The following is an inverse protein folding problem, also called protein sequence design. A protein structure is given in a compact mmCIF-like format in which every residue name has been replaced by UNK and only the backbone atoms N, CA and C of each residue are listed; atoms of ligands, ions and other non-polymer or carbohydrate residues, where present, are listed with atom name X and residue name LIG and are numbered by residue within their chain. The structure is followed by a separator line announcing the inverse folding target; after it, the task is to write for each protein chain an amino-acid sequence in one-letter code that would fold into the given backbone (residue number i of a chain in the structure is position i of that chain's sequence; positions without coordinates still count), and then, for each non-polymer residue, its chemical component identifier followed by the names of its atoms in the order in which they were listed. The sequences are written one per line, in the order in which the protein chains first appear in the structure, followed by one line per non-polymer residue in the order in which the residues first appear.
data_IF_435446314621
#
_entry.id   IF_435446314621
#
_cell.length_a   1.000
_cell.length_b   1.000
_cell.length_c   1.000
_cell.angle_alpha   90.00
_cell.angle_beta   90.00
_cell.angle_gamma   90.00
#
_symmetry.space_group_name_H-M   'P 1'
#
loop_
_entity.id
_entity.type
_entity.pdbx_description
1 polymer ?
#
# COMPACT_ATOMS: atom_id res chain seq x y z
N UNK A 1 -15.36 -6.90 30.50
CA UNK A 1 -14.50 -7.96 30.11
C UNK A 1 -13.51 -7.86 29.13
N UNK A 2 -12.55 -8.02 29.58
CA UNK A 2 -10.80 -6.89 28.73
C UNK A 2 -10.17 -7.93 27.75
N UNK A 3 -10.52 -8.19 26.72
CA UNK A 3 -9.78 -8.98 25.61
C UNK A 3 -8.53 -7.72 25.13
N UNK A 4 -7.38 -8.45 26.10
CA UNK A 4 -6.15 -7.69 25.54
C UNK A 4 -5.85 -8.61 24.19
N UNK A 5 -5.70 -7.73 23.29
CA UNK A 5 -4.78 -8.05 21.59
C UNK A 5 -3.88 -7.84 21.98
N UNK A 6 -3.11 -9.14 21.73
CA UNK A 6 -1.71 -9.42 21.96
C UNK A 6 -0.87 -9.01 20.80
N UNK A 7 -0.49 -8.45 20.64
CA UNK A 7 0.38 -7.46 19.36
C UNK A 7 1.85 -8.55 19.64
N UNK A 8 1.57 -8.85 17.53
CA UNK A 8 2.69 -10.24 17.02
C UNK A 8 3.95 -9.61 17.07
N UNK A 9 4.42 -8.53 18.17
CA UNK A 9 5.67 -8.42 18.39
C UNK A 9 5.99 -8.74 19.87
N UNK A 10 4.98 -9.18 20.34
CA UNK A 10 5.68 -10.08 21.91
C UNK A 10 6.09 -11.31 21.77
N UNK A 11 5.48 -11.79 20.74
CA UNK A 11 6.08 -13.68 20.25
C UNK A 11 7.17 -13.92 20.46
N UNK A 12 8.26 -12.70 19.90
CA UNK A 12 9.76 -13.33 19.64
C UNK A 12 10.47 -13.47 20.83
N UNK A 13 9.91 -12.69 22.29
CA UNK A 13 10.78 -12.32 23.17
C UNK A 13 11.13 -13.94 24.38
N UNK A 14 10.34 -15.08 24.25
CA UNK A 14 9.68 -15.98 24.95
C UNK A 14 10.49 -17.09 24.62
N UNK A 15 11.51 -17.68 23.58
CA UNK A 15 12.12 -19.13 23.39
C UNK A 15 13.50 -18.71 23.31
N UNK A 16 14.01 -18.98 24.71
CA UNK A 16 15.47 -19.08 24.59
C UNK A 16 15.70 -19.14 25.90
N UNK A 17 15.92 -20.22 26.96
CA UNK A 17 16.36 -20.66 27.81
C UNK A 17 16.02 -22.36 28.35
N UNK A 18 16.34 -23.23 27.94
CA UNK A 18 16.53 -24.80 28.10
C UNK A 18 16.78 -25.57 27.72
N UNK A 19 18.28 -25.92 27.86
CA UNK A 19 19.01 -26.43 27.68
C UNK A 19 20.72 -27.26 28.53
N UNK A 20 20.20 -28.04 29.56
CA UNK A 20 20.69 -29.19 30.05
C UNK A 20 22.41 -28.95 29.96
N UNK A 21 23.35 -29.12 31.36
CA UNK A 21 24.41 -29.73 31.58
C UNK A 21 24.48 -30.91 31.70
N UNK A 22 25.15 -31.87 30.91
CA UNK A 22 25.82 -33.14 30.79
C UNK A 22 27.25 -33.55 30.74
N UNK A 23 27.95 -33.84 32.20
CA UNK A 23 28.86 -33.75 32.06
C UNK A 23 29.05 -35.59 32.51
N UNK A 24 30.37 -35.74 31.23
CA UNK A 24 30.96 -36.85 30.96
C UNK A 24 32.12 -36.99 31.52
N UNK A 25 32.99 -37.55 32.80
CA UNK A 25 34.13 -37.74 33.11
C UNK A 25 34.69 -38.76 32.56
N UNK A 26 36.08 -39.31 31.40
CA UNK A 26 37.14 -40.30 31.97
C UNK A 26 38.23 -39.77 31.43
N UNK A 27 39.56 -40.21 32.38
CA UNK A 27 40.34 -40.25 32.29
C UNK A 27 41.27 -40.57 31.39
N UNK A 28 42.60 -39.65 31.27
CA UNK A 28 44.11 -40.42 31.46
C UNK A 28 44.61 -40.26 30.52
N UNK A 29 45.47 -40.03 30.57
CA UNK A 29 47.24 -39.82 29.00
C UNK A 29 48.06 -38.62 29.17
N UNK A 30 49.21 -38.31 29.80
CA UNK A 30 50.38 -37.69 29.95
C UNK A 30 50.87 -37.93 28.31
N UNK A 31 51.29 -36.84 27.84
CA UNK A 31 52.77 -36.36 27.51
C UNK A 31 53.20 -35.22 26.57
N UNK A 32 53.67 -34.20 27.16
CA UNK A 32 55.04 -33.34 26.73
C UNK A 32 54.53 -32.51 25.22
N UNK A 33 54.64 -31.45 25.07
CA UNK A 33 55.39 -30.58 24.63
C UNK A 33 55.01 -30.14 23.22
N UNK A 34 54.62 -29.00 22.69
CA UNK A 34 54.60 -28.08 21.75
C UNK A 34 54.02 -26.86 21.58
N UNK A 35 54.23 -26.30 22.15
CA UNK A 35 53.76 -24.67 21.33
C UNK A 35 53.89 -24.62 19.97
N UNK A 36 52.49 -24.46 19.52
CA UNK A 36 52.59 -23.70 18.09
C UNK A 36 51.17 -22.71 18.38
N UNK A 37 51.47 -21.37 18.05
CA UNK A 37 50.47 -20.30 18.82
C UNK A 37 50.03 -20.66 17.06
N UNK A 38 48.75 -20.96 16.73
CA UNK A 38 47.77 -21.10 15.80
C UNK A 38 47.09 -19.31 16.24
N UNK A 39 47.18 -18.13 15.69
CA UNK A 39 46.51 -17.54 15.27
C UNK A 39 45.36 -17.80 14.75
N UNK A 40 44.21 -18.37 15.75
CA UNK A 40 42.76 -17.55 15.16
C UNK A 40 41.90 -16.92 14.45
N UNK A 41 42.50 -16.62 13.20
CA UNK A 41 41.94 -16.04 12.35
C UNK A 41 40.67 -16.24 12.45
N UNK A 42 39.63 -14.84 13.34
CA UNK A 42 38.00 -15.36 13.29
C UNK A 42 37.64 -14.47 12.25
N UNK A 43 37.42 -15.55 11.09
CA UNK A 43 36.91 -14.97 10.04
C UNK A 43 35.26 -14.85 10.40
N UNK A 44 35.47 -12.98 10.09
CA UNK A 44 33.44 -13.07 10.69
C UNK A 44 33.45 -13.81 9.23
N UNK A 45 32.07 -14.26 9.70
CA UNK A 45 31.37 -15.33 8.76
C UNK A 45 29.96 -13.91 8.61
N UNK A 46 29.92 -13.68 6.52
CA UNK A 46 29.30 -12.52 6.03
C UNK A 46 27.95 -13.02 7.37
N UNK A 47 27.26 -12.42 8.04
CA UNK A 47 26.09 -12.26 8.66
C UNK A 47 24.93 -12.32 6.97
N UNK A 48 24.96 -13.67 7.12
CA UNK A 48 23.54 -13.85 5.75
C UNK A 48 22.79 -12.58 6.04
N UNK A 49 22.41 -11.59 5.07
CA UNK A 49 21.67 -10.62 4.89
C UNK A 49 19.86 -11.31 4.92
N UNK A 50 18.84 -10.84 5.82
CA UNK A 50 18.31 -11.96 5.61
C UNK A 50 17.74 -11.02 5.16
N UNK A 51 16.57 -11.90 4.21
CA UNK A 51 16.11 -11.11 3.26
C UNK A 51 14.66 -10.89 3.96
N UNK A 52 14.24 -9.94 3.23
CA UNK A 52 12.73 -9.42 3.71
C UNK A 52 11.82 -9.11 2.27
N UNK A 53 10.83 -9.56 2.41
CA UNK A 53 9.14 -9.44 1.38
C UNK A 53 8.72 -8.26 1.76
N UNK A 54 8.54 -7.32 1.13
CA UNK A 54 7.40 -6.07 1.68
C UNK A 54 6.01 -6.12 0.74
N UNK A 55 4.93 -6.91 1.25
CA UNK A 55 3.80 -6.63 0.68
C UNK A 55 3.50 -4.98 0.77
N UNK A 56 3.27 -4.74 -0.77
CA UNK A 56 2.76 -3.22 -1.17
C UNK A 56 1.06 -3.30 -1.42
N UNK A 57 0.69 -2.87 -0.92
CA UNK A 57 -0.79 -1.85 -1.71
C UNK A 57 -0.82 -0.86 -2.03
N UNK A 58 -1.17 -0.69 -3.37
CA UNK A 58 -0.96 0.39 -3.99
C UNK A 58 -2.20 0.38 -5.09
N UNK A 59 -2.55 2.00 -5.24
CA UNK A 59 -3.61 2.14 -5.97
C UNK A 59 -3.44 1.23 -7.81
N UNK A 60 -4.49 1.30 -8.48
CA UNK A 60 -4.13 0.51 -9.99
C UNK A 60 -3.47 1.42 -10.39
N UNK A 61 -3.78 3.09 -10.37
CA UNK A 61 -3.05 3.82 -11.67
C UNK A 61 -1.36 4.05 -11.20
N UNK A 62 -0.84 3.30 -10.22
CA UNK A 62 0.56 3.20 -10.11
C UNK A 62 1.27 2.66 -10.20
N UNK A 63 0.68 1.11 -10.89
CA UNK A 63 0.92 -0.42 -11.34
C UNK A 63 2.45 -0.31 -12.02
N UNK A 64 2.27 0.41 -13.48
CA UNK A 64 3.56 0.87 -13.90
C UNK A 64 4.91 1.12 -13.42
N UNK A 65 4.57 2.47 -12.50
CA UNK A 65 5.71 3.06 -11.71
C UNK A 65 6.04 2.41 -10.75
N UNK A 66 5.38 1.61 -10.08
CA UNK A 66 5.61 1.15 -8.79
C UNK A 66 6.54 -0.46 -9.01
N UNK A 67 5.79 -0.82 -10.09
CA UNK A 67 7.03 -2.11 -10.62
C UNK A 67 8.14 -2.09 -11.24
N UNK A 68 8.26 -0.75 -12.14
CA UNK A 68 9.58 -0.39 -12.85
C UNK A 68 10.89 0.36 -11.53
N UNK A 69 9.82 0.97 -10.15
CA UNK A 69 10.78 1.61 -8.81
C UNK A 69 11.11 0.04 -7.97
N UNK A 70 10.44 -1.44 -8.08
CA UNK A 70 11.06 -2.18 -7.40
C UNK A 70 12.00 -3.41 -7.87
N UNK A 71 11.81 -3.42 -9.31
CA UNK A 71 13.12 -3.57 -10.15
C UNK A 71 14.60 -2.95 -9.52
N UNK A 72 14.09 -1.57 -9.65
CA UNK A 72 15.47 -0.63 -9.72
C UNK A 72 15.66 -0.47 -8.32
N UNK A 73 14.90 -0.95 -7.12
CA UNK A 73 15.27 -1.18 -5.94
C UNK A 73 15.67 -2.44 -5.82
N UNK A 74 15.60 -3.43 -5.94
CA UNK A 74 15.60 -4.66 -5.63
C UNK A 74 17.51 -5.18 -6.80
N UNK A 75 17.28 -3.92 -7.63
CA UNK A 75 18.59 -4.57 -8.39
C UNK A 75 20.19 -3.54 -7.27
N UNK A 76 19.67 -2.57 -6.34
CA UNK A 76 20.59 -1.99 -5.27
C UNK A 76 20.50 -2.41 -4.28
N UNK A 77 19.73 -3.46 -3.42
CA UNK A 77 19.06 -4.19 -2.71
C UNK A 77 18.89 -5.97 -2.85
N UNK A 78 19.18 -6.11 -3.50
CA UNK A 78 19.03 -7.67 -3.47
C UNK A 78 18.27 -8.55 -2.40
N UNK A 79 18.46 -8.41 -1.37
CA UNK A 79 17.87 -8.85 -0.04
C UNK A 79 16.65 -8.58 0.26
N UNK A 80 15.87 -7.61 -0.51
CA UNK A 80 14.21 -6.67 -0.68
C UNK A 80 13.77 -7.20 -1.78
N UNK A 81 12.32 -7.86 -1.72
CA UNK A 81 11.63 -8.61 -2.64
C UNK A 81 10.17 -7.66 -2.29
N UNK A 82 9.45 -7.40 -3.50
CA UNK A 82 8.26 -6.63 -3.15
C UNK A 82 7.02 -7.57 -4.06
N UNK A 83 6.17 -7.73 -2.83
CA UNK A 83 4.90 -8.31 -3.27
C UNK A 83 3.80 -6.83 -3.35
N UNK A 84 3.44 -6.69 -4.88
CA UNK A 84 2.56 -6.05 -5.09
C UNK A 84 1.09 -6.38 -5.00
N UNK A 85 0.18 -5.91 -4.63
CA UNK A 85 -1.66 -5.63 -4.81
C UNK A 85 -2.02 -4.61 -5.30
N UNK A 86 -1.91 -4.46 -6.51
CA UNK A 86 -2.70 -3.09 -7.15
C UNK A 86 -4.24 -3.64 -7.74
N UNK A 87 -5.25 -2.29 -6.71
CA UNK A 87 -6.51 -2.13 -6.97
C UNK A 87 -6.63 -1.01 -6.75
N UNK A 88 -8.27 -0.93 -6.63
CA UNK A 88 -8.84 0.67 -6.21
C UNK A 88 -8.32 0.71 -4.65
N UNK A 89 -8.22 2.44 -4.44
CA UNK A 89 -8.06 2.30 -3.09
C UNK A 89 -9.00 2.05 -1.97
N UNK A 90 -10.63 1.88 -2.54
CA UNK A 90 -11.51 1.49 -2.17
C UNK A 90 -11.51 0.00 -1.20
N UNK A 91 -11.15 -1.08 -2.44
CA UNK A 91 -11.16 -2.62 -2.62
C UNK A 91 -10.02 -2.79 -1.58
N UNK A 92 -8.54 -2.16 -1.49
CA UNK A 92 -7.64 -2.39 -0.74
C UNK A 92 -7.86 -2.21 0.87
N UNK A 93 -8.61 -0.86 0.79
CA UNK A 93 -8.68 -0.58 2.23
C UNK A 93 -9.50 -1.82 2.67
N UNK A 94 -10.66 -2.28 1.99
CA UNK A 94 -11.61 -3.65 2.51
C UNK A 94 -10.60 -4.77 2.70
N UNK A 95 -9.88 -4.84 1.73
CA UNK A 95 -8.82 -6.06 2.06
C UNK A 95 -8.17 -5.84 3.82
N UNK A 96 -7.74 -4.96 3.98
CA UNK A 96 -7.09 -4.33 4.84
C UNK A 96 -8.01 -5.01 5.87
N UNK A 97 -8.90 -3.88 6.36
CA UNK A 97 -10.10 -4.14 7.11
C UNK A 97 -10.20 -6.17 7.49
N UNK A 98 -10.26 -6.88 6.34
CA UNK A 98 -10.67 -8.14 6.44
C UNK A 98 -9.55 -8.96 6.88
N UNK A 99 -8.27 -8.28 7.27
CA UNK A 99 -7.21 -9.06 8.00
C UNK A 99 -6.28 -9.26 6.63
N UNK A 100 -5.95 -8.62 5.46
CA UNK A 100 -5.02 -9.05 4.49
C UNK A 100 -3.44 -8.58 5.58
N UNK A 101 -2.62 -9.42 5.26
CA UNK A 101 -1.31 -8.70 5.55
C UNK A 101 -1.13 -7.41 4.62
N UNK A 102 -0.47 -6.49 4.90
CA UNK A 102 -0.16 -5.43 4.25
C UNK A 102 1.04 -4.63 4.89
N UNK A 103 2.12 -4.59 4.42
CA UNK A 103 3.34 -3.65 5.23
C UNK A 103 3.32 -2.23 4.74
N UNK A 104 2.48 -1.65 3.50
CA UNK A 104 2.56 -0.59 2.60
C UNK A 104 0.99 -0.28 2.10
N UNK A 105 0.58 0.82 2.62
CA UNK A 105 -0.94 1.11 1.86
C UNK A 105 -0.51 2.41 1.47
N UNK A 106 -0.03 2.66 -0.25
CA UNK A 106 -0.26 3.91 -1.39
C UNK A 106 -1.55 4.03 -1.54
N UNK A 107 -2.12 4.42 -1.03
CA UNK A 107 -3.68 5.37 -1.65
C UNK A 107 -4.03 6.34 -2.62
N UNK A 108 -4.59 6.47 -3.75
CA UNK A 108 -4.83 7.68 -4.36
C UNK A 108 -5.85 8.36 -3.89
N UNK A 109 -6.21 8.11 -2.68
CA UNK A 109 -7.01 9.42 -1.93
C UNK A 109 -6.81 9.11 -0.42
N UNK A 110 -6.98 10.19 0.10
CA UNK A 110 -6.93 10.52 1.39
C UNK A 110 -8.24 10.14 2.11
N UNK A 111 -9.58 9.78 1.82
CA UNK A 111 -10.78 9.43 2.25
C UNK A 111 -10.36 7.69 2.77
N UNK A 112 -9.59 7.07 2.26
CA UNK A 112 -9.55 5.93 2.27
C UNK A 112 -8.34 5.26 3.34
N UNK A 113 -7.29 6.46 3.15
CA UNK A 113 -6.12 6.76 4.25
C UNK A 113 -6.45 6.76 6.15
N UNK A 114 -8.00 7.64 5.54
CA UNK A 114 -8.11 8.28 6.72
C UNK A 114 -9.33 7.70 7.54
N UNK A 115 -10.00 6.76 6.80
CA UNK A 115 -10.94 5.65 7.35
C UNK A 115 -10.21 4.60 8.04
N UNK A 116 -9.27 4.17 8.26
CA UNK A 116 -8.21 3.46 8.50
C UNK A 116 -6.97 3.62 9.88
N UNK A 117 -7.20 5.21 9.48
CA UNK A 117 -6.71 6.04 10.53
C UNK A 117 -7.45 6.09 11.74
N UNK A 118 -6.67 6.23 13.62
CA UNK A 118 -7.76 6.31 14.09
C UNK A 118 -7.46 7.77 14.40
N UNK A 119 -6.69 7.96 14.29
CA UNK A 119 -6.20 9.88 14.59
C UNK A 119 -7.63 10.64 13.61
N UNK A 120 -8.14 10.22 12.89
CA UNK A 120 -8.50 10.72 11.69
C UNK A 120 -9.86 11.17 12.77
N UNK A 121 -10.79 11.81 11.92
CA UNK A 121 -11.93 12.72 12.77
C UNK A 121 -13.27 11.61 12.67
N UNK A 122 -13.76 10.87 13.94
CA UNK A 122 -14.86 9.97 13.98
C UNK A 122 -15.99 9.99 13.11
N UNK A 123 -16.19 11.18 12.18
CA UNK A 123 -17.32 11.02 11.49
C UNK A 123 -16.48 10.94 10.08
N UNK A 124 -15.09 10.24 9.78
CA UNK A 124 -14.31 9.59 8.49
C UNK A 124 -14.22 8.27 9.04
N UNK A 125 -13.74 7.94 10.20
CA UNK A 125 -13.45 6.89 10.62
C UNK A 125 -14.42 6.22 11.44
N UNK A 126 -15.54 5.81 11.05
CA UNK A 126 -17.27 5.54 11.59
C UNK A 126 -16.72 4.06 12.50
N UNK A 127 -16.30 3.45 11.83
CA UNK A 127 -15.63 1.98 12.79
C UNK A 127 -14.58 2.20 13.77
N UNK A 128 -14.06 3.65 14.00
CA UNK A 128 -12.57 3.48 14.73
C UNK A 128 -11.55 2.50 14.54
N UNK A 129 -11.27 1.87 13.10
CA UNK A 129 -10.08 1.59 12.66
C UNK A 129 -8.50 1.80 13.52
N UNK A 130 -7.72 0.98 13.48
CA UNK A 130 -6.34 1.59 13.61
C UNK A 130 -5.50 0.92 13.01
N UNK A 131 -5.49 0.25 11.54
CA UNK A 131 -4.61 -0.32 10.82
C UNK A 131 -3.01 1.14 10.27
N UNK A 132 -3.40 2.42 10.66
CA UNK A 132 -2.56 3.41 9.86
C UNK A 132 -1.23 3.63 10.93
N UNK A 133 -0.07 3.05 10.85
CA UNK A 133 0.26 4.29 12.16
C UNK A 133 0.71 5.71 11.17
N UNK A 134 0.34 6.54 12.64
CA UNK A 134 -0.40 7.84 11.94
C UNK A 134 1.07 8.75 11.99
N UNK A 135 2.20 7.96 12.56
CA UNK A 135 3.60 8.87 12.49
C UNK A 135 4.14 8.77 11.55
N UNK A 136 4.19 7.50 10.60
CA UNK A 136 4.56 6.84 9.01
C UNK A 136 3.87 7.42 7.97
N UNK A 137 2.48 8.05 8.36
CA UNK A 137 2.03 8.26 6.98
C UNK A 137 2.53 9.68 6.57
N UNK A 138 2.44 9.72 5.32
CA UNK A 138 2.90 10.63 4.48
C UNK A 138 2.23 10.87 3.12
N UNK A 139 2.66 12.55 2.82
CA UNK A 139 1.83 12.84 1.19
C UNK A 139 2.82 12.81 0.51
N UNK A 140 2.53 11.48 -0.53
CA UNK A 140 3.99 11.45 -1.15
C UNK A 140 3.36 12.27 -2.99
N UNK A 141 2.75 12.30 -2.96
CA UNK A 141 1.90 12.90 -4.66
C UNK A 141 0.96 13.66 -4.48
N UNK A 142 1.03 14.30 -5.16
CA UNK A 142 -0.98 15.00 -5.50
C UNK A 142 -1.35 14.18 -7.27
N UNK A 143 -2.47 14.43 -6.51
CA UNK A 143 -3.57 13.51 -7.65
C UNK A 143 -4.52 14.12 -8.01
N UNK A 144 -4.03 14.77 -9.47
CA UNK A 144 -4.87 16.06 -10.41
C UNK A 144 -5.54 15.04 -11.27
N UNK A 145 -7.22 15.58 -11.26
CA UNK A 145 -7.94 14.95 -12.50
C UNK A 145 -7.75 15.95 -13.55
N UNK A 146 -7.52 15.12 -14.77
CA UNK A 146 -7.22 15.63 -16.34
C UNK A 146 -8.31 14.91 -17.20
N UNK A 147 -8.70 15.97 -17.77
CA UNK A 147 -9.69 15.96 -18.94
C UNK A 147 -9.07 15.12 -20.05
N UNK A 148 -8.96 14.00 -20.58
CA UNK A 148 -8.69 13.37 -21.93
C UNK A 148 -10.15 13.69 -22.96
N UNK A 149 -9.31 13.62 -24.30
CA UNK A 149 -10.56 13.60 -25.49
C UNK A 149 -9.74 12.33 -26.39
N UNK A 150 -10.52 12.21 -27.33
CA UNK A 150 -10.35 11.43 -28.39
C UNK A 150 -8.82 11.95 -29.33
N UNK A 151 -7.94 10.91 -29.95
CA UNK A 151 -7.50 11.59 -30.68
C UNK A 151 -7.65 12.62 -31.87
N UNK A 152 -6.95 13.25 -31.85
CA UNK A 152 -7.48 14.51 -32.59
C UNK A 152 -8.49 15.51 -32.17
N UNK A 153 -8.67 15.21 -30.79
CA UNK A 153 -10.12 16.31 -30.49
C UNK A 153 -10.80 16.72 -31.58
N UNK A 154 -11.90 15.52 -31.71
CA UNK A 154 -12.74 15.77 -32.89
C UNK A 154 -13.90 16.94 -32.77
N UNK A 155 -14.02 17.25 -30.78
CA UNK A 155 -14.94 18.24 -30.93
C UNK A 155 -14.39 19.57 -30.32
N UNK A 156 -13.06 19.88 -30.26
CA UNK A 156 -12.04 21.17 -30.26
C UNK A 156 -12.42 21.31 -28.83
N UNK A 157 -12.18 20.04 -28.09
CA UNK A 157 -12.73 20.72 -26.17
C UNK A 157 -11.54 21.12 -25.71
N UNK A 158 -10.55 22.13 -25.35
CA UNK A 158 -9.59 22.80 -24.72
C UNK A 158 -9.72 23.12 -23.04
N UNK A 159 -11.29 23.14 -22.69
CA UNK A 159 -11.50 23.28 -21.39
C UNK A 159 -12.50 22.95 -20.60
N UNK A 160 -12.54 22.86 -19.64
CA UNK A 160 -13.80 22.27 -18.41
C UNK A 160 -15.17 23.07 -18.93
N UNK A 161 -15.11 24.06 -19.18
CA UNK A 161 -15.94 25.42 -19.42
C UNK A 161 -16.54 24.85 -20.86
N UNK A 162 -15.50 24.63 -21.96
CA UNK A 162 -16.36 24.29 -23.23
C UNK A 162 -17.11 22.52 -23.22
N UNK A 163 -16.18 22.06 -22.41
CA UNK A 163 -16.60 20.60 -21.92
C UNK A 163 -18.66 20.53 -21.12
N UNK A 164 -18.48 21.54 -20.76
CA UNK A 164 -19.36 21.97 -19.31
C UNK A 164 -20.71 22.40 -21.04
N UNK A 165 -20.34 23.05 -21.66
CA UNK A 165 -21.13 23.62 -22.43
C UNK A 165 -22.08 22.44 -23.54
N UNK A 166 -20.89 21.27 -24.05
CA UNK A 166 -21.37 20.47 -24.89
C UNK A 166 -22.11 19.35 -23.84
N UNK A 167 -21.48 19.64 -23.27
CA UNK A 167 -22.60 18.70 -22.22
C UNK A 167 -24.43 18.63 -21.86
N UNK A 168 -24.05 19.90 -21.51
CA UNK A 168 -25.55 20.78 -21.32
C UNK A 168 -26.41 20.97 -22.69
N UNK A 169 -25.44 20.81 -23.73
CA UNK A 169 -26.43 20.71 -24.92
C UNK A 169 -26.10 19.32 -25.51
N UNK A 170 -26.21 17.86 -24.90
CA UNK A 170 -26.33 16.66 -25.17
C UNK A 170 -24.92 16.72 -26.54
N UNK A 171 -24.20 17.16 -27.02
CA UNK A 171 -23.62 17.38 -27.93
C UNK A 171 -22.14 16.21 -27.84
N UNK A 172 -21.92 15.99 -26.49
CA UNK A 172 -20.93 14.76 -26.45
C UNK A 172 -21.55 13.75 -25.00
N UNK A 173 -20.76 12.29 -24.64
CA UNK A 173 -20.98 11.76 -23.70
C UNK A 173 -19.33 11.95 -23.15
N UNK A 174 -19.74 11.88 -21.71
CA UNK A 174 -18.51 11.72 -20.80
C UNK A 174 -18.85 10.67 -20.01
N UNK A 175 -17.42 10.05 -19.85
CA UNK A 175 -17.66 8.62 -19.62
C UNK A 175 -16.62 9.13 -18.09
N UNK A 176 -16.98 8.39 -16.86
CA UNK A 176 -16.69 9.04 -15.15
C UNK A 176 -16.79 7.54 -14.99
N UNK A 177 -15.67 7.49 -13.89
CA UNK A 177 -15.27 6.58 -12.62
C UNK A 177 -16.50 6.49 -12.23
N UNK A 178 -16.74 5.48 -11.14
CA UNK A 178 -17.76 5.02 -9.71
C UNK A 178 -17.63 6.05 -9.13
N UNK A 179 -17.93 6.41 -8.33
CA UNK A 179 -18.08 7.21 -7.15
C UNK A 179 -17.50 6.33 -6.14
N UNK A 180 -17.34 5.20 -6.05
CA UNK A 180 -16.45 4.30 -5.20
C UNK A 180 -14.65 4.54 -5.00
N UNK A 181 -14.77 4.93 -6.74
CA UNK A 181 -13.06 5.44 -6.71
C UNK A 181 -12.56 6.92 -6.34
N UNK A 182 -11.75 7.07 -6.12
CA UNK A 182 -11.07 8.80 -6.35
C UNK A 182 -11.69 9.39 -7.32
N UNK A 183 -11.20 8.78 -9.01
CA UNK A 183 -11.23 9.79 -10.32
C UNK A 183 -13.01 10.04 -10.11
N UNK A 184 -14.08 9.23 -9.53
CA UNK A 184 -15.23 9.16 -9.51
C UNK A 184 -15.85 10.41 -8.83
N UNK A 185 -15.01 10.41 -7.52
CA UNK A 185 -15.14 11.65 -6.18
C UNK A 185 -15.01 12.81 -6.62
N UNK A 186 -13.95 12.92 -7.43
CA UNK A 186 -13.53 14.41 -7.70
C UNK A 186 -14.35 14.48 -9.35
N UNK A 187 -14.49 13.48 -9.92
CA UNK A 187 -15.50 13.97 -11.06
C UNK A 187 -16.67 14.38 -10.67
N UNK A 188 -17.31 13.91 -9.77
CA UNK A 188 -18.57 14.36 -8.86
C UNK A 188 -18.26 15.81 -9.24
N UNK A 189 -17.08 15.95 -8.09
CA UNK A 189 -16.99 17.39 -7.08
C UNK A 189 -17.49 18.50 -8.59
N UNK A 190 -16.08 17.71 -10.00
CA UNK A 190 -15.98 18.92 -10.79
C UNK A 190 -17.57 19.37 -11.41
N UNK A 191 -18.35 18.05 -11.78
CA UNK A 191 -19.55 18.35 -12.48
C UNK A 191 -20.44 19.18 -11.23
N UNK A 192 -20.51 19.16 -10.08
CA UNK A 192 -21.06 19.95 -8.90
C UNK A 192 -20.98 20.97 -9.64
N UNK A 193 -19.56 21.41 -9.51
CA UNK A 193 -19.49 23.46 -9.55
C UNK A 193 -19.78 23.87 -10.71
N UNK A 194 -19.86 22.94 -12.00
CA UNK A 194 -20.82 23.42 -13.05
C UNK A 194 -22.62 22.82 -13.02
N UNK A 195 -22.82 22.64 -12.23
CA UNK A 195 -24.30 22.00 -12.58
C UNK A 195 -24.54 21.14 -13.21
N UNK A 196 -24.18 20.12 -13.35
CA UNK A 196 -23.93 19.31 -14.40
C UNK A 196 -24.89 17.54 -13.50
N UNK A 197 -24.68 17.55 -12.46
CA UNK A 197 -25.13 16.35 -11.75
C UNK A 197 -26.30 15.81 -12.20
N UNK A 198 -26.99 16.98 -12.49
CA UNK A 198 -28.29 16.43 -12.86
C UNK A 198 -29.11 15.78 -14.02
N UNK A 199 -27.66 16.19 -14.95
CA UNK A 199 -27.93 16.33 -16.42
C UNK A 199 -27.11 14.85 -17.42
N UNK A 200 -26.60 14.09 -16.31
CA UNK A 200 -25.62 13.20 -16.71
C UNK A 200 -26.83 11.64 -16.58
N UNK A 201 -26.65 11.07 -17.09
CA UNK A 201 -27.84 9.94 -17.13
C UNK A 201 -27.21 8.96 -16.45
N UNK A 202 -28.14 8.83 -15.65
CA UNK A 202 -27.39 7.48 -14.80
C UNK A 202 -26.84 6.36 -15.28
N UNK A 203 -26.00 5.24 -15.04
CA UNK A 203 -25.29 4.71 -15.70
C UNK A 203 -26.44 3.60 -16.11
N UNK A 204 -27.54 3.08 -14.95
CA UNK A 204 -28.90 2.66 -15.13
C UNK A 204 -29.74 2.64 -16.30
N UNK A 205 -29.78 3.84 -16.72
CA UNK A 205 -30.70 4.25 -17.92
C UNK A 205 -30.21 3.91 -19.57
N UNK A 206 -28.91 3.21 -19.31
CA UNK A 206 -28.37 2.70 -20.43
C UNK A 206 -28.79 1.11 -20.52
N UNK A 207 -29.12 0.85 -19.94
CA UNK A 207 -29.70 -0.91 -20.01
C UNK A 207 -31.35 -1.00 -20.24
N UNK A 208 -32.17 -0.02 -20.37
CA UNK A 208 -33.18 -0.44 -20.73
C UNK A 208 -34.19 -0.27 -22.15
N UNK A 209 -33.26 -0.32 -22.97
CA UNK A 209 -33.65 -0.48 -24.91
C UNK A 209 -33.26 -1.02 -25.64
#
# INVERSE_FOLDING_TARGET
MNDHCISRRSFLAAAGMAGAAAALTACGGAASSAASSVASSVAASPEAAQSVELIVFAAASLTETLNALGESYTAEHPEVTFRFNFDSSGTLKTQIQEGADCDLFISAGQKQMNQLDITASADVNLDGLDFVDSATRVDLLENKVTLTVPEGNPKGIESFDQLAELLKNGDVMLAIGNSDVPVGQYTQKILSYYCLLYTSPSPRDGLLS
#
